data_IF_736197413996
#
_entry.id   IF_736197413996
#
_cell.length_a   1.000
_cell.length_b   1.000
_cell.length_c   1.000
_cell.angle_alpha   90.00
_cell.angle_beta   90.00
_cell.angle_gamma   90.00
#
_symmetry.space_group_name_H-M   'P 1'
#
loop_
_entity.id
_entity.type
_entity.pdbx_description
1 polymer ?
2 non-polymer ?
3 non-polymer ?
4 water ?
#
# COMPACT_ATOMS: atom_id res chain seq x y z
N UNK A 10 -6.36 -20.78 7.88
CA UNK A 10 -7.71 -20.17 8.08
C UNK A 10 -8.60 -20.38 6.85
N UNK A 11 -9.73 -21.09 6.98
CA UNK A 11 -10.30 -21.63 8.24
C UNK A 11 -11.05 -20.62 9.12
N UNK A 12 -11.19 -19.39 8.61
CA UNK A 12 -11.90 -18.32 9.31
C UNK A 12 -13.12 -17.85 8.52
N UNK A 13 -14.13 -17.27 9.21
CA UNK A 13 -15.30 -16.68 8.55
C UNK A 13 -14.96 -15.94 7.26
N UNK A 14 -15.77 -16.16 6.22
CA UNK A 14 -15.54 -15.58 4.90
C UNK A 14 -15.47 -14.04 4.93
N UNK A 15 -16.45 -13.40 5.56
CA UNK A 15 -16.47 -11.93 5.66
C UNK A 15 -15.27 -11.36 6.41
N UNK A 16 -14.69 -12.18 7.29
CA UNK A 16 -13.47 -11.81 7.98
C UNK A 16 -12.26 -11.97 7.07
N UNK A 17 -12.25 -13.05 6.29
CA UNK A 17 -11.21 -13.27 5.29
C UNK A 17 -11.24 -12.21 4.19
N UNK A 18 -12.45 -11.85 3.76
CA UNK A 18 -12.67 -10.80 2.76
C UNK A 18 -12.20 -9.43 3.25
N UNK A 19 -12.44 -9.15 4.52
CA UNK A 19 -12.05 -7.88 5.13
C UNK A 19 -10.54 -7.71 5.16
N UNK A 20 -9.83 -8.81 5.41
CA UNK A 20 -8.37 -8.81 5.48
C UNK A 20 -7.73 -8.56 4.12
N UNK A 21 -8.33 -9.13 3.08
CA UNK A 21 -7.86 -8.94 1.71
C UNK A 21 -8.18 -7.56 1.17
N UNK A 22 -9.37 -7.04 1.47
CA UNK A 22 -9.72 -5.66 1.11
C UNK A 22 -8.73 -4.67 1.72
N UNK A 23 -8.41 -4.90 2.99
CA UNK A 23 -7.51 -4.05 3.76
C UNK A 23 -6.09 -4.01 3.19
N UNK A 24 -5.58 -5.16 2.76
CA UNK A 24 -4.22 -5.24 2.24
C UNK A 24 -4.11 -4.73 0.79
N UNK A 25 -5.26 -4.51 0.17
CA UNK A 25 -5.37 -4.05 -1.21
C UNK A 25 -5.74 -2.56 -1.27
N UNK A 26 -6.10 -2.00 -0.12
CA UNK A 26 -6.54 -0.61 -0.01
C UNK A 26 -5.41 0.29 0.50
N UNK A 27 -5.34 1.50 -0.04
CA UNK A 27 -4.34 2.49 0.35
C UNK A 27 -4.36 2.74 1.86
N UNK A 28 -3.18 2.69 2.47
CA UNK A 28 -3.05 2.86 3.91
C UNK A 28 -3.12 4.32 4.38
N UNK A 29 -3.18 5.27 3.44
CA UNK A 29 -3.31 6.68 3.84
C UNK A 29 -4.70 7.28 3.54
N UNK A 30 -5.26 7.00 2.36
CA UNK A 30 -6.58 7.52 2.01
C UNK A 30 -7.71 6.54 2.33
N UNK A 31 -7.36 5.30 2.67
CA UNK A 31 -8.33 4.23 2.96
C UNK A 31 -9.46 4.15 1.92
N UNK A 32 -9.14 4.52 0.68
CA UNK A 32 -10.13 4.65 -0.40
C UNK A 32 -9.69 3.85 -1.62
N UNK A 33 -8.83 4.45 -2.44
CA UNK A 33 -8.33 3.83 -3.68
C UNK A 33 -7.42 2.65 -3.38
N UNK A 34 -7.24 1.77 -4.37
CA UNK A 34 -6.39 0.61 -4.16
C UNK A 34 -4.90 0.93 -4.33
N UNK A 35 -4.07 0.14 -3.66
CA UNK A 35 -2.62 0.27 -3.74
C UNK A 35 -2.19 0.11 -5.20
N UNK A 36 -1.18 0.86 -5.60
CA UNK A 36 -0.67 0.79 -6.97
C UNK A 36 0.77 1.29 -7.11
N UNK A 37 1.42 1.58 -5.99
CA UNK A 37 2.78 2.07 -6.00
C UNK A 37 3.64 1.17 -5.13
N UNK A 38 4.76 0.70 -5.68
CA UNK A 38 5.74 -0.05 -4.90
C UNK A 38 6.87 0.89 -4.51
N UNK A 39 7.20 0.96 -3.21
CA UNK A 39 8.31 1.79 -2.79
C UNK A 39 9.63 1.07 -3.09
N UNK A 40 10.62 1.84 -3.53
CA UNK A 40 12.00 1.38 -3.58
C UNK A 40 12.80 2.16 -2.53
N UNK A 41 13.63 1.48 -1.69
CA UNK A 41 14.04 0.07 -1.61
C UNK A 41 13.19 -0.91 -0.77
N UNK A 42 12.29 -0.43 0.09
CA UNK A 42 11.56 -1.34 1.00
C UNK A 42 10.67 -2.36 0.29
N UNK A 43 10.12 -2.00 -0.87
CA UNK A 43 9.24 -2.91 -1.60
C UNK A 43 7.82 -3.02 -1.09
N UNK A 44 7.41 -2.13 -0.18
CA UNK A 44 6.01 -2.12 0.23
C UNK A 44 5.07 -1.62 -0.85
N UNK A 45 3.92 -2.27 -0.96
CA UNK A 45 2.85 -1.84 -1.84
C UNK A 45 1.69 -1.46 -0.93
N UNK A 46 1.67 -0.20 -0.50
CA UNK A 46 0.75 0.21 0.58
C UNK A 46 -0.02 1.49 0.30
N UNK A 47 0.32 2.18 -0.79
CA UNK A 47 -0.38 3.43 -1.12
C UNK A 47 -0.80 3.47 -2.57
N UNK A 48 -1.74 4.37 -2.87
CA UNK A 48 -2.18 4.61 -4.25
C UNK A 48 -1.29 5.68 -4.90
N UNK A 49 -1.51 5.91 -6.20
CA UNK A 49 -0.68 6.82 -6.99
C UNK A 49 -0.95 8.28 -6.66
N UNK A 50 -2.14 8.55 -6.12
CA UNK A 50 -2.51 9.90 -5.70
C UNK A 50 -1.84 10.26 -4.38
N UNK A 51 -1.66 9.27 -3.52
CA UNK A 51 -1.12 9.49 -2.18
C UNK A 51 0.41 9.44 -2.12
N UNK A 52 1.03 8.64 -2.98
CA UNK A 52 2.47 8.45 -2.94
C UNK A 52 3.34 9.73 -2.95
N UNK A 53 3.01 10.73 -3.80
CA UNK A 53 3.85 11.93 -3.84
C UNK A 53 3.88 12.74 -2.54
N UNK A 54 2.92 12.48 -1.66
CA UNK A 54 2.87 13.24 -0.42
C UNK A 54 3.75 12.62 0.68
N UNK A 55 4.35 11.46 0.38
CA UNK A 55 5.16 10.73 1.33
C UNK A 55 6.65 10.80 1.06
N UNK A 56 7.42 10.93 2.13
CA UNK A 56 8.89 10.87 2.11
C UNK A 56 9.34 9.47 2.58
N UNK A 57 8.50 8.87 3.43
CA UNK A 57 8.81 7.59 4.07
C UNK A 57 7.63 6.64 3.97
N UNK A 58 7.95 5.35 3.97
CA UNK A 58 6.95 4.30 3.91
C UNK A 58 6.09 4.22 5.19
N UNK A 59 4.75 4.16 5.03
CA UNK A 59 3.83 4.05 6.18
C UNK A 59 3.99 2.81 7.07
N UNK A 60 4.47 1.70 6.51
CA UNK A 60 4.51 0.41 7.21
C UNK A 60 5.79 0.27 8.03
N UNK A 61 6.92 0.06 7.36
CA UNK A 61 8.23 0.21 7.97
C UNK A 61 8.38 1.70 7.89
N UNK A 62 9.59 2.23 7.85
CA UNK A 62 9.69 3.69 7.73
C UNK A 62 10.83 4.12 6.83
N UNK A 63 11.06 3.33 5.78
CA UNK A 63 12.20 3.58 4.88
C UNK A 63 11.92 4.80 4.06
N UNK A 64 12.96 5.58 3.84
CA UNK A 64 12.80 6.77 3.04
C UNK A 64 12.77 6.31 1.60
N UNK A 65 11.68 6.67 0.96
CA UNK A 65 11.40 6.25 -0.39
C UNK A 65 12.43 6.87 -1.33
N UNK A 66 13.16 6.02 -2.05
CA UNK A 66 14.19 6.49 -2.98
C UNK A 66 13.76 6.34 -4.45
N UNK A 67 12.70 5.57 -4.67
CA UNK A 67 12.11 5.38 -6.00
C UNK A 67 10.72 4.76 -5.86
N UNK A 68 10.00 4.68 -6.98
CA UNK A 68 8.66 4.06 -7.00
C UNK A 68 8.43 3.35 -8.32
N UNK A 69 7.63 2.29 -8.27
CA UNK A 69 7.18 1.59 -9.48
C UNK A 69 5.66 1.53 -9.42
N UNK A 70 5.01 1.88 -10.52
CA UNK A 70 3.58 1.80 -10.62
C UNK A 70 3.19 0.36 -10.94
N UNK A 71 2.37 -0.24 -10.08
CA UNK A 71 1.90 -1.59 -10.35
C UNK A 71 0.38 -1.72 -10.51
N UNK A 72 -0.04 -2.76 -11.23
CA UNK A 72 -1.45 -3.07 -11.47
C UNK A 72 -1.75 -4.49 -10.98
N UNK A 73 -2.74 -4.60 -10.09
CA UNK A 73 -3.27 -5.90 -9.66
C UNK A 73 -4.21 -6.43 -10.74
N UNK A 74 -4.07 -7.71 -11.07
CA UNK A 74 -4.85 -8.31 -12.15
C UNK A 74 -5.43 -9.68 -11.82
X LIG B 1 -4.34 6.75 -1.43
X LIG C 1 8.22 -0.01 3.61
X LIG D 1 11.25 2.42 0.52
#
# INVERSE_FOLDING_TARGET
>A
LGSGTTEDVSDLPVEEQLRRLQEERTCKVCMDKEVSIVFIPCGHLVVCKDCAPSLRKCPICRSTIKGTVRTFLS
>B hetero
1 ZN ZN
>C hetero
1 ZN ZN
>D hetero
1 NA NA
#
